data_IF_233190969635
#
_entry.id   IF_233190969635
#
_cell.length_a   1.000
_cell.length_b   1.000
_cell.length_c   1.000
_cell.angle_alpha   90.00
_cell.angle_beta   90.00
_cell.angle_gamma   90.00
#
_symmetry.space_group_name_H-M   'P 1'
#
loop_
_entity.id
_entity.type
_entity.pdbx_description
1 polymer ?
#
# COMPACT_ATOMS: atom_id res chain seq x y z
N UNK A 1 -15.81 -8.29 -11.04
CA UNK A 1 -14.84 -7.34 -11.26
C UNK A 1 -14.98 -6.63 -9.96
N UNK A 2 -13.61 -6.41 -9.31
CA UNK A 2 -13.88 -5.62 -8.13
C UNK A 2 -13.23 -4.50 -8.08
N UNK A 3 -13.84 -3.40 -7.44
CA UNK A 3 -12.92 -2.11 -7.07
C UNK A 3 -11.52 -1.95 -6.51
N UNK A 4 -10.87 -1.34 -6.85
CA UNK A 4 -9.21 -1.03 -6.56
C UNK A 4 -9.83 -0.44 -5.07
N UNK A 5 -10.62 0.61 -4.59
CA UNK A 5 -11.35 1.17 -3.37
C UNK A 5 -12.49 0.32 -2.32
N UNK A 6 -12.10 -0.60 -2.97
CA UNK A 6 -13.25 -1.32 -2.09
C UNK A 6 -13.40 -1.63 -0.26
N UNK A 7 -14.25 -0.25 -0.14
CA UNK A 7 -14.13 -0.39 1.69
C UNK A 7 -14.09 -2.25 1.79
N UNK A 8 -13.36 -2.12 3.25
CA UNK A 8 -13.41 -3.60 4.30
C UNK A 8 -14.21 -3.00 5.42
N UNK A 9 -14.79 -3.90 5.71
CA UNK A 9 -15.54 -4.23 7.02
C UNK A 9 -14.64 -3.95 7.90
N UNK A 10 -14.79 -3.23 9.21
CA UNK A 10 -13.50 -3.22 10.61
C UNK A 10 -13.73 -4.19 11.40
N UNK A 11 -13.08 -4.94 11.11
CA UNK A 11 -12.62 -6.60 12.28
C UNK A 11 -12.27 -6.60 13.31
N UNK A 12 -11.94 -5.70 13.61
CA UNK A 12 -10.57 -4.77 14.86
C UNK A 12 -11.64 -5.08 16.40
N UNK A 13 -10.74 -5.34 16.71
CA UNK A 13 -12.17 -5.32 18.06
C UNK A 13 -12.51 -4.49 18.81
N UNK A 14 -12.91 -3.92 19.95
CA UNK A 14 -13.17 -2.85 20.45
C UNK A 14 -12.01 -2.12 20.96
N UNK A 15 -11.23 -2.44 21.82
CA UNK A 15 -9.98 -2.47 22.87
C UNK A 15 -9.03 -1.57 21.90
N UNK A 16 -9.02 -2.82 20.19
CA UNK A 16 -8.09 -1.77 19.08
C UNK A 16 -8.74 -0.09 19.13
N UNK A 17 -9.66 -0.21 18.89
CA UNK A 17 -10.28 1.14 18.08
C UNK A 17 -9.86 2.25 19.63
N UNK A 18 -9.90 1.84 20.69
CA UNK A 18 -9.52 3.09 21.95
C UNK A 18 -8.05 3.31 22.41
N UNK A 19 -7.36 2.54 21.50
CA UNK A 19 -5.74 2.82 21.64
C UNK A 19 -5.82 4.16 21.01
N UNK A 20 -4.79 5.31 21.02
CA UNK A 20 -4.56 6.11 21.03
C UNK A 20 -2.86 6.32 20.99
N UNK A 21 -2.25 6.88 19.67
CA UNK A 21 -1.31 6.75 18.93
C UNK A 21 -0.39 8.12 19.09
N UNK A 22 0.88 8.39 19.72
CA UNK A 22 1.42 9.33 19.07
C UNK A 22 0.69 10.01 17.77
N UNK A 23 1.15 11.81 17.83
CA UNK A 23 0.72 12.20 16.52
C UNK A 23 2.26 12.32 15.80
N UNK A 24 3.36 12.09 16.97
CA UNK A 24 4.81 12.32 16.18
C UNK A 24 5.67 10.68 16.14
N UNK A 25 5.17 10.17 15.57
CA UNK A 25 5.69 8.94 14.85
C UNK A 25 6.74 9.23 13.50
N UNK A 26 7.46 8.47 13.35
CA UNK A 26 8.53 8.02 12.22
C UNK A 26 7.17 7.85 11.19
N UNK A 27 8.03 8.76 9.71
CA UNK A 27 8.18 7.96 8.66
C UNK A 27 8.35 6.48 8.21
N UNK A 28 7.23 6.23 7.62
CA UNK A 28 8.15 4.63 7.08
C UNK A 28 7.89 4.50 5.42
N UNK A 29 8.74 4.01 5.24
CA UNK A 29 8.69 3.51 3.44
C UNK A 29 7.63 2.34 3.65
N UNK A 30 7.09 1.78 2.37
CA UNK A 30 6.50 0.70 2.34
C UNK A 30 7.27 0.14 0.69
N UNK A 31 7.72 -0.83 1.35
CA UNK A 31 8.69 -2.05 0.33
C UNK A 31 7.13 -2.97 -0.46
N UNK A 32 6.71 -3.11 -1.78
CA UNK A 32 6.10 -3.81 -2.30
C UNK A 32 6.81 -5.01 -3.18
N UNK A 33 6.96 -6.23 -2.62
CA UNK A 33 7.62 -7.25 -3.72
C UNK A 33 6.73 -7.98 -4.50
N UNK A 34 6.36 -8.28 -5.91
CA UNK A 34 5.88 -9.11 -6.64
C UNK A 34 6.43 -9.90 -7.93
N UNK A 35 5.88 -10.55 -8.00
CA UNK A 35 6.46 -11.72 -9.23
C UNK A 35 5.15 -12.19 -9.67
N UNK A 36 4.97 -11.69 -11.27
CA UNK A 36 3.81 -12.19 -12.17
C UNK A 36 2.53 -11.88 -11.66
N UNK A 37 2.44 -11.21 -10.69
CA UNK A 37 1.19 -10.92 -9.76
C UNK A 37 0.35 -10.16 -10.52
N UNK A 38 -1.35 -10.50 -10.23
CA UNK A 38 -1.93 -9.69 -11.57
C UNK A 38 -2.04 -8.27 -11.22
N UNK A 39 -2.51 -7.49 -12.11
CA UNK A 39 -2.50 -5.61 -12.51
C UNK A 39 -3.47 -5.36 -11.28
N UNK A 40 -4.68 -5.84 -11.44
CA UNK A 40 -5.83 -5.80 -10.05
C UNK A 40 -5.21 -6.05 -8.57
N UNK A 41 -4.96 -7.23 -8.29
CA UNK A 41 -4.23 -6.99 -6.94
C UNK A 41 -3.39 -6.44 -6.58
N UNK A 42 -2.34 -6.01 -7.45
CA UNK A 42 -0.94 -5.01 -6.88
C UNK A 42 -1.52 -3.63 -6.77
N UNK A 43 -2.55 -3.31 -7.91
CA UNK A 43 -2.70 -1.94 -7.37
C UNK A 43 -3.68 -1.55 -6.59
N UNK A 44 -4.77 -2.76 -5.82
CA UNK A 44 -5.64 -2.62 -4.94
C UNK A 44 -4.30 -2.58 -3.29
N UNK A 45 -3.31 -3.28 -3.80
CA UNK A 45 -2.75 -2.92 -2.18
C UNK A 45 -1.88 -1.96 -2.54
N UNK A 46 -1.34 -0.66 -3.65
CA UNK A 46 -0.90 0.11 -3.76
C UNK A 46 -1.98 1.58 -3.10
N UNK A 47 -3.18 1.10 -3.87
CA UNK A 47 -4.42 1.96 -2.96
C UNK A 47 -4.74 2.06 -1.97
N UNK A 48 -4.53 0.51 -1.03
CA UNK A 48 -5.09 0.26 0.12
C UNK A 48 -3.92 0.90 0.91
N UNK A 49 -2.52 0.68 0.65
CA UNK A 49 -1.98 1.60 1.30
C UNK A 49 -1.90 3.46 1.20
N UNK A 50 -2.00 3.85 0.12
CA UNK A 50 -2.41 5.22 -0.25
C UNK A 50 -3.43 5.61 0.83
N UNK A 51 -4.67 5.09 0.51
CA UNK A 51 -5.63 5.36 1.01
C UNK A 51 -5.86 5.05 2.76
N UNK A 52 -5.77 4.58 3.51
CA UNK A 52 -5.62 3.92 4.84
C UNK A 52 -4.66 3.95 5.30
N UNK A 53 -3.41 4.78 5.10
CA UNK A 53 -2.05 5.45 5.60
C UNK A 53 -2.25 6.98 5.73
N UNK A 54 -2.06 7.62 7.10
CA UNK A 54 -1.63 8.76 7.35
C UNK A 54 -0.58 9.35 6.23
N UNK A 55 -0.98 10.65 5.86
CA UNK A 55 0.25 10.86 4.44
C UNK A 55 1.16 11.60 5.09
N UNK A 56 1.10 12.17 6.29
CA UNK A 56 2.71 12.54 7.00
C UNK A 56 3.50 11.56 7.58
N UNK A 57 2.30 10.25 7.76
CA UNK A 57 3.85 9.16 7.75
C UNK A 57 3.92 8.20 7.04
N UNK A 58 3.58 8.24 5.75
CA UNK A 58 4.15 7.93 4.55
C UNK A 58 4.91 8.40 3.81
N UNK A 59 6.51 7.75 3.69
CA UNK A 59 7.60 8.75 3.14
C UNK A 59 7.01 8.30 1.70
N UNK A 60 7.11 6.78 1.29
CA UNK A 60 7.45 6.48 -0.38
C UNK A 60 6.71 5.02 -0.10
N UNK A 61 6.50 4.72 -1.40
CA UNK A 61 6.24 3.17 -2.00
C UNK A 61 7.04 2.57 -2.80
N UNK A 62 7.55 1.69 -2.82
CA UNK A 62 8.41 1.17 -3.65
C UNK A 62 7.91 -0.31 -3.98
N UNK A 63 7.55 -0.22 -5.35
CA UNK A 63 7.29 -1.59 -5.99
C UNK A 63 8.42 -1.82 -6.73
N UNK A 64 9.11 -3.60 -6.28
CA UNK A 64 10.08 -4.17 -6.77
C UNK A 64 9.53 -5.67 -7.34
N UNK A 65 10.05 -5.31 -8.79
CA UNK A 65 9.63 -6.13 -9.68
C UNK A 65 10.93 -7.81 -9.20
N UNK A 66 10.47 -8.72 -8.89
CA UNK A 66 11.52 -10.09 -8.46
C UNK A 66 11.31 -10.90 -9.61
N UNK A 67 12.06 -10.50 -11.22
CA UNK A 67 11.86 -10.95 -12.08
C UNK A 67 10.61 -11.66 -13.07
N UNK A 68 9.81 -10.74 -12.62
CA UNK A 68 8.07 -10.85 -13.77
C UNK A 68 8.23 -11.48 -15.22
N UNK A 69 8.36 -12.25 -15.75
CA UNK A 69 7.87 -12.98 -16.44
C UNK A 69 6.96 -12.44 -17.85
N UNK A 70 5.69 -12.16 -17.02
CA UNK A 70 4.62 -10.71 -17.56
C UNK A 70 5.25 -9.74 -17.48
N UNK A 71 5.33 -9.12 -18.83
CA UNK A 71 5.82 -7.73 -19.42
C UNK A 71 4.65 -6.51 -18.51
N UNK A 72 5.13 -6.59 -17.32
CA UNK A 72 5.04 -5.06 -16.96
C UNK A 72 5.72 -3.72 -17.36
N UNK A 73 4.90 -3.00 -17.51
CA UNK A 73 5.32 -1.61 -17.75
C UNK A 73 5.62 -0.90 -16.53
N UNK A 74 6.55 -1.48 -15.61
CA UNK A 74 6.92 -0.58 -14.97
C UNK A 74 8.76 -0.73 -14.87
N UNK A 75 9.54 0.27 -15.68
CA UNK A 75 10.62 1.21 -15.67
C UNK A 75 10.52 2.38 -14.93
N UNK A 76 10.78 1.77 -13.99
CA UNK A 76 11.09 3.08 -12.66
C UNK A 76 10.51 2.55 -10.96
N UNK A 77 11.01 3.06 -10.71
CA UNK A 77 10.51 3.49 -9.14
C UNK A 77 10.02 4.21 -9.20
N UNK A 78 8.51 3.91 -8.89
CA UNK A 78 7.12 4.93 -9.03
C UNK A 78 7.66 5.56 -7.58
N UNK A 79 8.07 6.43 -7.26
CA UNK A 79 8.44 6.92 -6.47
C UNK A 79 7.05 8.30 -6.34
N UNK A 80 6.02 7.48 -5.34
CA UNK A 80 4.74 8.18 -5.18
C UNK A 80 4.98 9.36 -4.43
N UNK A 81 5.90 10.00 -4.53
CA UNK A 81 6.00 11.31 -4.30
C UNK A 81 4.39 12.39 -3.69
N UNK A 82 4.23 11.41 -2.78
CA UNK A 82 2.89 12.64 -1.90
C UNK A 82 3.26 14.39 -1.80
#
# INVERSE_FOLDING_TARGET
>A
MISLDRSLPDYRSKECREIKYDDSLPRASVIIIFTDEAWSPLMRTVHSVVNRSPLHLLHEVILLDDFSQRVAKLLGHLVLDC
#
